data_IF_536889588430
#
_entry.id   IF_536889588430
#
_cell.length_a   1.000
_cell.length_b   1.000
_cell.length_c   1.000
_cell.angle_alpha   90.00
_cell.angle_beta   90.00
_cell.angle_gamma   90.00
#
_symmetry.space_group_name_H-M   'P 1'
#
loop_
_entity.id
_entity.type
_entity.pdbx_description
1 polymer ?
#
# COMPACT_ATOMS: atom_id res chain seq x y z
N UNK A 1 6.89 15.56 -17.93
CA UNK A 1 7.54 16.57 -19.82
C UNK A 1 9.33 16.03 -19.48
N UNK A 2 9.58 15.20 -19.84
CA UNK A 2 11.21 14.20 -19.72
C UNK A 2 11.68 14.07 -21.05
N UNK A 3 12.44 14.58 -21.98
CA UNK A 3 12.66 14.16 -23.29
C UNK A 3 13.42 12.98 -23.76
N UNK A 4 12.66 12.37 -24.10
CA UNK A 4 13.53 11.01 -24.99
C UNK A 4 14.09 11.74 -26.73
N UNK A 5 15.51 12.20 -26.72
CA UNK A 5 15.53 12.20 -27.43
C UNK A 5 16.56 11.16 -28.59
N UNK A 6 15.49 10.28 -29.37
CA UNK A 6 15.87 10.12 -30.09
C UNK A 6 17.22 9.75 -31.26
N UNK A 7 18.12 9.27 -30.95
CA UNK A 7 19.22 9.13 -31.40
C UNK A 7 18.89 8.47 -32.65
N UNK A 8 19.06 9.20 -33.65
CA UNK A 8 18.13 8.38 -35.19
C UNK A 8 19.40 8.84 -36.36
N UNK A 9 20.87 8.94 -35.89
CA UNK A 9 21.61 9.73 -36.35
C UNK A 9 23.34 8.67 -36.74
N UNK A 10 22.79 7.03 -36.89
CA UNK A 10 23.93 6.21 -36.76
C UNK A 10 23.61 5.45 -37.74
N UNK A 11 22.60 4.74 -38.15
CA UNK A 11 22.57 3.77 -39.14
C UNK A 11 22.26 3.94 -40.43
N UNK A 12 21.53 5.40 -41.05
CA UNK A 12 21.67 5.79 -42.16
C UNK A 12 23.22 6.25 -42.67
N UNK A 13 24.20 6.74 -42.15
CA UNK A 13 25.31 7.09 -42.76
C UNK A 13 26.24 4.98 -42.76
N UNK A 14 25.81 4.63 -41.82
CA UNK A 14 26.77 3.28 -42.34
C UNK A 14 25.96 2.03 -43.48
N UNK A 15 24.80 2.07 -43.91
CA UNK A 15 24.30 1.55 -44.69
C UNK A 15 24.46 2.03 -45.96
N UNK A 16 24.33 3.87 -45.74
CA UNK A 16 25.10 4.70 -47.10
C UNK A 16 26.61 4.33 -47.58
N UNK A 17 27.29 3.72 -46.53
CA UNK A 17 28.87 3.41 -47.00
C UNK A 17 28.77 2.11 -47.48
N UNK A 18 28.11 1.18 -46.74
CA UNK A 18 28.29 -0.53 -47.15
C UNK A 18 27.59 -0.44 -48.83
N UNK A 19 26.53 0.18 -48.85
CA UNK A 19 26.04 0.70 -50.21
C UNK A 19 26.91 1.04 -51.47
N UNK A 20 27.35 2.17 -50.78
CA UNK A 20 28.73 2.45 -51.95
C UNK A 20 29.96 0.96 -51.78
N UNK A 21 30.35 0.38 -51.08
CA UNK A 21 30.76 -1.14 -51.07
C UNK A 21 30.73 -1.70 -51.81
N UNK A 22 28.97 -2.08 -51.80
CA UNK A 22 28.65 -3.11 -53.07
C UNK A 22 28.34 -2.55 -54.27
N UNK A 23 27.94 -1.47 -54.81
CA UNK A 23 28.38 -0.88 -55.82
C UNK A 23 29.95 -0.88 -56.43
N UNK A 24 30.76 -0.76 -55.67
CA UNK A 24 32.25 -0.83 -55.98
C UNK A 24 32.63 -2.32 -56.31
N UNK A 25 32.04 -3.04 -55.42
CA UNK A 25 32.13 -4.74 -56.05
C UNK A 25 31.28 -4.97 -57.06
N UNK A 26 30.33 -4.33 -57.53
CA UNK A 26 29.51 -4.84 -58.81
C UNK A 26 30.73 -4.37 -60.21
N UNK A 27 31.28 -2.89 -59.68
CA UNK A 27 32.02 -2.71 -60.75
C UNK A 27 32.97 -3.39 -60.93
N UNK A 28 33.95 -4.13 -59.85
CA UNK A 28 35.14 -5.39 -60.15
C UNK A 28 34.58 -6.39 -60.51
N UNK A 29 33.46 -6.50 -60.32
CA UNK A 29 32.30 -8.11 -61.38
C UNK A 29 32.53 -7.56 -63.10
N UNK A 30 31.47 -6.29 -63.03
CA UNK A 30 31.44 -6.16 -64.37
C UNK A 30 32.24 -5.99 -65.18
N UNK A 31 33.94 -5.72 -64.56
CA UNK A 31 34.71 -5.68 -65.01
C UNK A 31 35.43 -7.10 -65.64
N UNK A 32 35.63 -7.97 -65.18
CA UNK A 32 35.85 -9.29 -64.74
C UNK A 32 35.42 -10.07 -65.99
N UNK A 33 34.30 -10.17 -65.52
CA UNK A 33 33.07 -10.94 -66.14
C UNK A 33 32.95 -11.13 -67.92
N UNK A 34 32.79 -10.21 -68.53
CA UNK A 34 33.05 -10.03 -70.20
C UNK A 34 34.25 -10.71 -70.67
N UNK A 35 35.31 -10.65 -69.43
CA UNK A 35 36.90 -11.21 -70.41
C UNK A 35 36.72 -12.60 -69.84
N UNK A 36 35.98 -13.20 -69.38
CA UNK A 36 36.13 -15.01 -69.03
C UNK A 36 35.21 -15.53 -70.04
N UNK A 37 34.15 -14.98 -70.68
CA UNK A 37 33.49 -15.37 -71.66
C UNK A 37 31.84 -16.21 -70.50
N UNK A 38 31.46 -16.66 -71.22
CA UNK A 38 29.93 -17.27 -70.99
C UNK A 38 30.16 -18.47 -69.02
N UNK A 39 30.50 -17.73 -68.71
CA UNK A 39 30.78 -18.93 -67.21
C UNK A 39 29.18 -18.54 -66.41
N UNK A 40 28.79 -19.45 -66.06
CA UNK A 40 27.73 -19.95 -64.59
C UNK A 40 28.24 -20.06 -63.38
N UNK A 41 28.31 -18.39 -63.47
CA UNK A 41 28.44 -18.18 -61.91
C UNK A 41 27.49 -18.56 -60.68
N UNK A 42 27.55 -19.10 -59.60
CA UNK A 42 26.45 -19.59 -59.06
C UNK A 42 26.77 -18.20 -57.53
N UNK A 43 25.87 -17.64 -56.96
CA UNK A 43 26.20 -16.88 -55.67
C UNK A 43 25.84 -17.98 -54.42
N UNK A 44 26.86 -17.53 -53.55
CA UNK A 44 26.49 -18.82 -52.23
C UNK A 44 25.48 -18.28 -51.35
N UNK A 45 24.92 -16.96 -51.54
CA UNK A 45 23.78 -16.36 -50.78
C UNK A 45 22.59 -16.88 -51.81
N UNK A 46 22.20 -16.88 -53.17
CA UNK A 46 21.62 -17.69 -53.90
C UNK A 46 21.98 -18.49 -54.93
N UNK A 47 22.02 -19.60 -54.46
CA UNK A 47 22.83 -20.89 -55.41
C UNK A 47 21.99 -21.30 -55.98
N UNK A 48 20.08 -20.78 -56.34
CA UNK A 48 19.54 -20.97 -57.58
C UNK A 48 19.49 -20.31 -58.29
N UNK A 49 20.55 -18.93 -58.37
CA UNK A 49 20.28 -17.75 -58.94
C UNK A 49 22.00 -17.84 -59.88
N UNK A 50 21.86 -17.76 -61.01
CA UNK A 50 22.96 -17.80 -62.05
C UNK A 50 23.27 -16.29 -62.51
N UNK A 51 24.25 -15.55 -61.61
CA UNK A 51 25.14 -14.28 -61.81
C UNK A 51 25.02 -14.22 -63.47
N UNK A 52 24.17 -13.48 -63.90
CA UNK A 52 23.70 -13.23 -65.30
C UNK A 52 23.81 -11.62 -65.42
N UNK A 53 24.63 -11.08 -66.59
CA UNK A 53 25.29 -10.19 -66.83
C UNK A 53 24.23 -8.61 -66.68
N UNK A 54 23.06 -8.56 -66.53
CA UNK A 54 22.04 -8.11 -66.12
C UNK A 54 21.42 -8.34 -64.95
N UNK A 55 21.98 -8.89 -64.34
CA UNK A 55 21.31 -8.84 -62.65
C UNK A 55 22.36 -8.07 -61.75
N UNK A 56 21.83 -6.95 -61.81
CA UNK A 56 22.42 -5.53 -61.57
C UNK A 56 21.28 -6.09 -60.02
N UNK A 57 21.88 -6.08 -58.43
CA UNK A 57 20.88 -6.02 -57.79
C UNK A 57 20.11 -4.37 -58.07
N UNK A 58 18.85 -4.54 -58.42
CA UNK A 58 18.11 -3.44 -58.15
C UNK A 58 17.49 -2.84 -57.04
N UNK A 59 18.42 -1.57 -56.33
CA UNK A 59 18.25 -0.96 -55.11
C UNK A 59 16.55 -0.84 -54.54
N UNK A 60 15.64 -0.59 -55.89
CA UNK A 60 14.08 -0.92 -55.52
C UNK A 60 13.50 -2.30 -54.72
N UNK A 61 13.89 -3.36 -55.53
CA UNK A 61 13.31 -4.15 -55.03
C UNK A 61 13.62 -4.93 -53.31
N UNK A 62 14.38 -4.23 -52.81
CA UNK A 62 14.53 -4.91 -51.29
C UNK A 62 13.77 -3.35 -50.11
N UNK A 63 12.61 -3.68 -50.14
CA UNK A 63 11.91 -2.71 -49.11
C UNK A 63 12.27 -2.59 -47.83
N UNK A 64 13.42 -3.24 -47.18
CA UNK A 64 14.35 -2.59 -46.30
C UNK A 64 15.80 -3.52 -46.10
N UNK A 65 16.58 -2.26 -46.80
CA UNK A 65 17.99 -2.35 -46.67
C UNK A 65 18.77 -2.50 -45.06
N UNK A 66 18.74 -3.91 -44.54
CA UNK A 66 19.37 -3.56 -43.40
C UNK A 66 20.46 -3.78 -43.30
N UNK A 67 21.75 -3.39 -42.17
CA UNK A 67 22.75 -3.46 -42.16
C UNK A 67 23.37 -4.81 -42.55
N UNK A 68 22.57 -5.63 -41.71
CA UNK A 68 23.09 -7.34 -41.98
C UNK A 68 22.73 -7.59 -43.54
N UNK A 69 22.14 -7.20 -44.15
CA UNK A 69 21.37 -7.67 -45.65
C UNK A 69 22.75 -7.29 -46.56
N UNK A 70 23.28 -6.35 -46.09
CA UNK A 70 24.41 -5.00 -46.90
C UNK A 70 25.58 -5.72 -46.76
N UNK A 71 26.02 -6.42 -45.01
CA UNK A 71 27.09 -7.65 -45.33
C UNK A 71 27.21 -8.69 -46.06
N UNK A 72 25.65 -9.18 -45.95
CA UNK A 72 25.69 -10.45 -45.93
C UNK A 72 25.92 -10.54 -48.20
N UNK A 73 25.49 -9.77 -48.67
CA UNK A 73 25.63 -9.08 -50.12
C UNK A 73 27.31 -9.13 -50.55
N UNK A 74 27.72 -8.24 -49.34
CA UNK A 74 29.54 -7.90 -49.34
C UNK A 74 30.16 -9.65 -49.70
N UNK A 75 30.09 -10.19 -48.86
CA UNK A 75 30.67 -11.50 -48.07
C UNK A 75 30.22 -12.45 -49.68
N UNK A 76 29.29 -12.30 -50.32
CA UNK A 76 28.66 -13.15 -51.23
C UNK A 76 29.28 -12.64 -52.63
N UNK A 77 29.38 -10.87 -52.88
CA UNK A 77 30.07 -10.62 -54.26
C UNK A 77 31.84 -11.20 -54.03
N UNK A 78 32.22 -10.60 -52.77
CA UNK A 78 33.50 -11.18 -52.57
C UNK A 78 34.02 -12.96 -52.62
N UNK A 79 33.22 -13.86 -52.06
CA UNK A 79 32.74 -14.86 -53.19
C UNK A 79 33.14 -15.47 -54.19
N UNK A 80 32.14 -14.11 -54.88
CA UNK A 80 31.79 -14.55 -56.29
C UNK A 80 33.07 -14.34 -57.29
N UNK A 81 33.88 -12.83 -56.66
CA UNK A 81 35.30 -12.21 -57.06
C UNK A 81 36.49 -13.81 -56.89
N UNK A 82 36.48 -14.14 -55.73
CA UNK A 82 37.46 -15.10 -55.35
C UNK A 82 37.20 -16.54 -56.45
N UNK A 83 36.11 -16.74 -56.55
CA UNK A 83 35.63 -18.12 -57.62
C UNK A 83 36.31 -17.82 -58.86
N UNK A 84 35.89 -16.66 -59.91
CA UNK A 84 36.35 -16.01 -60.72
C UNK A 84 37.93 -16.02 -60.93
N UNK A 85 38.55 -15.61 -59.79
CA UNK A 85 39.92 -15.30 -60.13
C UNK A 85 40.35 -17.18 -60.02
N UNK A 86 39.96 -17.74 -58.80
CA UNK A 86 40.43 -19.04 -58.87
C UNK A 86 40.13 -19.86 -60.20
N UNK A 87 38.92 -19.93 -60.71
CA UNK A 87 38.94 -20.70 -61.93
C UNK A 87 39.46 -20.41 -63.23
N UNK A 88 40.27 -18.75 -62.91
CA UNK A 88 40.56 -18.60 -64.45
C UNK A 88 42.04 -17.79 -64.09
N UNK A 89 42.51 -18.20 -63.18
CA UNK A 89 44.23 -17.68 -63.00
C UNK A 89 45.17 -17.87 -64.29
N UNK A 90 44.98 -18.74 -65.12
CA UNK A 90 45.41 -18.57 -65.93
C UNK A 90 45.10 -17.91 -67.27
N UNK A 91 44.24 -17.55 -67.75
CA UNK A 91 43.14 -16.86 -68.74
C UNK A 91 43.71 -15.30 -68.18
N UNK A 92 43.37 -14.48 -66.39
CA UNK A 92 43.58 -13.51 -66.44
C UNK A 92 45.27 -13.38 -66.86
N UNK A 93 46.32 -13.88 -66.59
CA UNK A 93 47.79 -13.29 -66.02
C UNK A 93 48.24 -12.95 -67.93
N UNK A 94 47.61 -12.88 -68.91
CA UNK A 94 47.34 -12.34 -70.16
C UNK A 94 46.77 -11.07 -70.76
N UNK A 95 46.15 -10.21 -69.70
CA UNK A 95 45.25 -9.13 -70.29
C UNK A 95 45.38 -8.14 -68.50
N UNK A 96 46.61 -7.49 -69.22
CA UNK A 96 46.92 -5.88 -68.33
C UNK A 96 45.78 -5.13 -68.37
N UNK A 97 45.12 -4.68 -67.62
CA UNK A 97 44.56 -3.46 -66.85
C UNK A 97 43.15 -3.85 -66.84
N UNK A 98 43.12 -4.34 -65.33
CA UNK A 98 41.95 -4.67 -64.15
C UNK A 98 42.28 -2.74 -63.80
N UNK A 99 41.28 -2.28 -63.77
CA UNK A 99 40.82 -0.55 -63.27
C UNK A 99 40.33 -0.95 -61.48
N UNK A 100 41.30 -0.06 -60.28
CA UNK A 100 41.19 -0.36 -59.42
C UNK A 100 40.08 0.74 -58.76
N UNK A 101 39.14 0.28 -58.04
CA UNK A 101 38.35 1.60 -57.18
C UNK A 101 39.37 1.86 -56.15
N UNK A 102 39.39 3.56 -56.42
CA UNK A 102 40.61 3.98 -55.25
C UNK A 102 39.96 4.79 -53.84
N UNK A 103 38.99 3.96 -53.53
CA UNK A 103 37.50 4.50 -52.73
C UNK A 103 36.70 3.43 -52.31
N UNK A 104 36.90 2.77 -51.19
CA UNK A 104 36.04 1.68 -50.47
C UNK A 104 36.02 1.66 -49.24
N UNK A 105 35.34 1.91 -48.11
CA UNK A 105 35.34 2.17 -47.02
C UNK A 105 35.56 0.94 -45.97
N UNK A 106 34.84 -0.29 -46.30
CA UNK A 106 35.67 -1.63 -46.28
C UNK A 106 37.01 -1.68 -47.13
N UNK A 107 37.81 -0.91 -47.33
CA UNK A 107 38.60 -0.46 -47.90
C UNK A 107 40.36 -1.98 -47.06
N UNK A 108 39.98 -2.29 -46.31
CA UNK A 108 41.05 -3.20 -45.60
C UNK A 108 41.19 -4.78 -46.12
N UNK A 109 40.27 -5.33 -45.85
CA UNK A 109 40.00 -6.35 -46.33
C UNK A 109 39.94 -6.22 -47.85
N UNK A 110 39.29 -5.62 -48.56
CA UNK A 110 39.06 -5.68 -50.34
C UNK A 110 39.99 -5.99 -50.36
N UNK A 111 41.19 -4.76 -50.11
CA UNK A 111 42.68 -4.60 -50.41
C UNK A 111 43.64 -5.85 -49.64
N UNK A 112 43.43 -5.93 -48.65
CA UNK A 112 44.39 -7.24 -48.30
C UNK A 112 44.41 -8.39 -49.17
N UNK A 113 42.99 -8.59 -49.62
CA UNK A 113 42.17 -9.64 -50.26
C UNK A 113 42.97 -9.38 -52.02
N UNK A 114 42.73 -8.50 -52.28
CA UNK A 114 43.45 -8.02 -53.73
C UNK A 114 45.11 -8.05 -53.38
N UNK A 115 45.90 -7.57 -52.73
CA UNK A 115 47.25 -7.75 -52.31
C UNK A 115 47.65 -9.03 -52.65
N UNK A 116 46.84 -10.26 -51.48
CA UNK A 116 47.02 -11.21 -51.57
C UNK A 116 46.60 -12.08 -52.76
N UNK A 117 45.94 -11.88 -53.68
CA UNK A 117 45.53 -12.36 -55.19
C UNK A 117 47.13 -11.78 -56.00
N UNK A 118 47.70 -10.85 -55.79
CA UNK A 118 48.86 -10.09 -56.51
C UNK A 118 50.18 -11.09 -55.79
N UNK A 119 50.06 -11.35 -54.49
CA UNK A 119 51.02 -11.96 -54.19
C UNK A 119 51.43 -13.40 -54.59
N UNK A 120 50.35 -14.09 -55.04
CA UNK A 120 50.44 -15.54 -55.75
C UNK A 120 50.74 -15.47 -57.20
N UNK A 121 50.90 -14.07 -57.64
CA UNK A 121 51.63 -13.58 -59.23
C UNK A 121 52.78 -13.91 -58.90
N UNK A 122 53.49 -13.62 -57.71
CA UNK A 122 54.97 -13.70 -58.03
C UNK A 122 56.04 -14.49 -57.70
N UNK A 123 55.13 -15.57 -56.41
CA UNK A 123 56.40 -16.52 -56.39
C UNK A 123 56.49 -17.52 -57.04
N UNK A 124 56.30 -17.94 -58.31
CA UNK A 124 57.04 -18.88 -59.08
C UNK A 124 58.13 -18.28 -59.82
N UNK A 125 58.95 -17.68 -59.26
CA UNK A 125 60.12 -17.18 -59.70
C UNK A 125 61.30 -17.19 -58.64
N UNK A 126 62.48 -18.17 -58.82
CA UNK A 126 64.05 -18.24 -58.24
C UNK A 126 63.68 -18.88 -57.34
N UNK A 127 65.37 -20.02 -57.53
CA UNK A 127 65.98 -20.73 -56.56
C UNK A 127 66.80 -20.42 -55.05
N UNK A 128 66.43 -21.10 -54.69
CA UNK A 128 67.45 -20.95 -53.46
C UNK A 128 68.78 -21.91 -53.57
N UNK A 129 69.87 -21.60 -53.20
CA UNK A 129 71.16 -22.24 -53.04
C UNK A 129 71.11 -22.13 -51.80
N UNK A 130 71.82 -23.44 -50.76
CA UNK A 130 72.61 -23.74 -49.59
C UNK A 130 73.94 -23.41 -49.33
N UNK A 131 74.76 -22.81 -48.35
CA UNK A 131 75.51 -22.42 -47.64
C UNK A 131 75.75 -22.46 -46.32
N UNK A 132 75.84 -23.37 -45.01
CA UNK A 132 76.81 -23.60 -44.06
C UNK A 132 77.49 -22.71 -43.78
N UNK A 133 77.46 -22.95 -41.93
CA UNK A 133 77.93 -22.12 -40.92
C UNK A 133 79.50 -22.70 -40.99
N UNK A 134 80.41 -22.11 -40.35
CA UNK A 134 80.97 -22.02 -38.95
C UNK A 134 80.97 -20.68 -38.30
N UNK A 135 81.11 -21.22 -37.17
CA UNK A 135 81.13 -20.35 -35.66
C UNK A 135 82.39 -19.94 -35.48
N UNK A 136 81.89 -18.76 -35.50
CA UNK A 136 83.72 -17.27 -34.77
C UNK A 136 82.99 -16.60 -33.80
N UNK A 137 83.76 -16.39 -32.94
CA UNK A 137 83.37 -15.88 -31.65
C UNK A 137 83.49 -14.40 -32.11
N UNK A 138 82.12 -13.82 -31.13
CA UNK A 138 81.89 -12.37 -31.63
C UNK A 138 82.39 -11.52 -30.82
N UNK A 139 82.90 -10.43 -31.56
CA UNK A 139 83.63 -9.74 -30.98
C UNK A 139 82.45 -8.15 -31.29
N UNK A 140 82.86 -7.34 -29.88
CA UNK A 140 81.69 -6.29 -30.29
C UNK A 140 81.43 -5.65 -31.27
N UNK A 141 82.30 -5.38 -32.03
CA UNK A 141 82.21 -4.64 -33.14
C UNK A 141 82.04 -5.89 -34.34
N UNK A 142 82.11 -6.96 -34.48
CA UNK A 142 81.58 -7.80 -35.03
C UNK A 142 80.42 -7.98 -35.16
N UNK A 143 79.26 -7.02 -34.36
CA UNK A 143 77.96 -7.20 -34.86
C UNK A 143 77.40 -6.86 -36.08
N UNK A 144 76.95 -7.93 -36.86
CA UNK A 144 76.54 -7.48 -38.11
C UNK A 144 75.66 -6.11 -37.89
N UNK A 145 75.50 -5.42 -38.72
CA UNK A 145 74.60 -4.07 -38.72
C UNK A 145 73.69 -5.08 -38.82
N UNK A 146 72.70 -4.52 -38.24
CA UNK A 146 71.43 -4.79 -37.57
C UNK A 146 70.39 -4.86 -38.92
N UNK A 147 70.35 -5.76 -39.81
CA UNK A 147 69.59 -5.89 -41.14
C UNK A 147 68.46 -5.65 -40.94
N UNK A 148 68.07 -4.55 -40.46
CA UNK A 148 66.70 -5.02 -39.61
C UNK A 148 65.60 -5.91 -40.70
N UNK A 149 65.73 -6.80 -39.61
CA UNK A 149 64.48 -7.84 -39.58
C UNK A 149 63.01 -7.44 -39.76
N UNK A 150 63.00 -6.02 -40.25
CA UNK A 150 61.41 -5.59 -41.22
C UNK A 150 61.57 -5.99 -42.10
N UNK A 151 61.27 -7.27 -42.72
CA UNK A 151 61.02 -7.79 -43.78
C UNK A 151 59.92 -8.44 -43.70
N UNK A 152 58.82 -8.73 -42.21
CA UNK A 152 57.64 -9.45 -42.19
C UNK A 152 56.88 -7.99 -41.51
N UNK A 153 56.11 -7.73 -42.04
CA UNK A 153 55.18 -6.63 -41.62
C UNK A 153 54.19 -7.22 -40.87
N UNK A 154 53.67 -8.42 -40.61
CA UNK A 154 53.30 -9.62 -39.82
C UNK A 154 54.11 -9.10 -38.41
N UNK A 155 55.32 -9.65 -38.28
CA UNK A 155 55.59 -9.12 -36.71
C UNK A 155 55.47 -7.91 -36.66
N UNK A 156 55.90 -6.86 -37.60
CA UNK A 156 55.87 -5.26 -36.77
C UNK A 156 54.13 -4.83 -36.55
N UNK A 157 53.29 -5.41 -37.31
CA UNK A 157 52.08 -5.43 -36.55
C UNK A 157 51.68 -5.67 -35.54
N UNK A 158 52.44 -7.01 -35.51
CA UNK A 158 52.12 -7.57 -34.25
C UNK A 158 53.02 -7.03 -33.07
N UNK A 159 54.08 -6.43 -33.31
CA UNK A 159 54.40 -5.48 -32.65
C UNK A 159 53.39 -4.17 -31.98
N UNK A 160 53.33 -3.44 -33.17
CA UNK A 160 52.42 -2.46 -33.04
C UNK A 160 50.93 -2.70 -32.10
N UNK A 161 50.28 -3.39 -32.18
CA UNK A 161 49.00 -3.89 -32.13
C UNK A 161 49.75 -4.59 -30.42
N UNK A 162 50.25 -5.21 -29.59
CA UNK A 162 50.75 -5.54 -28.59
C UNK A 162 51.48 -3.88 -27.73
N UNK A 163 51.95 -3.26 -28.47
CA UNK A 163 52.06 -2.32 -27.63
C UNK A 163 51.19 -1.53 -27.46
N UNK A 164 49.84 -1.00 -28.26
CA UNK A 164 48.63 -0.24 -28.24
C UNK A 164 47.75 -1.16 -26.92
N UNK A 165 47.94 -2.33 -26.73
CA UNK A 165 47.32 -3.06 -26.06
C UNK A 165 47.68 -2.90 -24.33
N UNK A 166 49.22 -2.56 -24.27
CA UNK A 166 50.22 -2.54 -23.33
C UNK A 166 49.85 -1.10 -22.89
N UNK A 167 49.91 -0.29 -23.91
CA UNK A 167 49.31 0.65 -23.78
C UNK A 167 48.07 1.40 -22.88
N UNK A 168 47.41 0.43 -23.13
CA UNK A 168 45.88 0.52 -23.30
C UNK A 168 45.48 0.25 -21.93
N UNK A 169 46.22 -0.93 -21.30
CA UNK A 169 46.03 -1.73 -20.04
C UNK A 169 46.91 -0.94 -19.29
N UNK A 170 47.84 -0.27 -19.34
CA UNK A 170 48.83 0.68 -18.10
C UNK A 170 47.95 1.65 -17.89
N UNK A 171 47.49 2.73 -18.68
CA UNK A 171 46.56 3.80 -18.75
C UNK A 171 45.34 3.36 -18.24
N UNK A 172 44.41 2.35 -18.34
CA UNK A 172 42.75 1.79 -17.38
C UNK A 172 43.06 1.30 -16.45
N UNK A 173 44.05 0.32 -16.13
CA UNK A 173 43.97 -0.41 -14.54
C UNK A 173 45.66 -0.04 -13.79
N UNK A 174 45.16 0.67 -12.97
CA UNK A 174 45.94 1.48 -12.06
C UNK A 174 47.36 0.54 -11.28
N UNK A 175 46.75 -1.01 -11.30
CA UNK A 175 47.50 -1.86 -10.82
C UNK A 175 47.76 -3.52 -11.63
N UNK A 176 47.82 -2.91 -12.93
CA UNK A 176 48.29 -4.34 -13.77
C UNK A 176 49.61 -4.32 -13.25
N UNK A 177 49.92 -5.84 -13.94
CA UNK A 177 50.55 -6.43 -13.85
C UNK A 177 51.41 -6.05 -15.17
N UNK A 178 50.87 -5.78 -16.39
CA UNK A 178 51.55 -4.99 -17.56
C UNK A 178 52.29 -3.53 -17.80
N UNK A 179 51.62 -2.82 -16.41
CA UNK A 179 51.94 -1.56 -16.13
C UNK A 179 53.40 -1.71 -15.46
N UNK A 180 53.46 -2.62 -14.66
CA UNK A 180 54.76 -2.75 -14.06
C UNK A 180 55.84 -3.41 -14.69
N UNK A 181 55.45 -4.40 -15.61
CA UNK A 181 56.50 -5.25 -16.42
C UNK A 181 57.12 -4.56 -17.86
N UNK A 182 55.76 -3.56 -18.49
CA UNK A 182 56.43 -2.19 -19.01
C UNK A 182 57.46 -1.41 -18.58
N UNK A 183 57.45 -0.47 -17.04
CA UNK A 183 58.31 -0.27 -16.74
C UNK A 183 59.81 -0.88 -16.89
N UNK A 184 59.59 -2.36 -16.25
CA UNK A 184 60.60 -3.35 -15.99
C UNK A 184 61.72 -3.23 -17.36
N UNK A 185 60.69 -3.45 -18.49
CA UNK A 185 61.00 -3.75 -19.67
C UNK A 185 61.67 -2.64 -20.44
N UNK A 186 61.53 -1.36 -19.90
CA UNK A 186 61.73 -0.02 -20.29
C UNK A 186 63.38 0.28 -19.86
N UNK A 187 63.23 -0.69 -18.31
CA UNK A 187 64.32 0.34 -17.45
C UNK A 187 65.93 -0.73 -18.17
N UNK A 188 65.37 -1.88 -18.54
CA UNK A 188 66.14 -3.06 -18.93
C UNK A 188 66.57 -2.99 -20.22
N UNK A 189 66.37 -2.03 -21.10
CA UNK A 189 66.02 -2.24 -22.89
C UNK A 189 67.13 -2.55 -23.53
N UNK A 190 68.25 -2.41 -22.73
CA UNK A 190 69.63 -2.87 -23.35
C UNK A 190 69.82 -4.55 -23.19
N UNK A 191 69.36 -5.45 -22.17
CA UNK A 191 69.64 -6.58 -21.34
C UNK A 191 68.29 -7.50 -21.96
N UNK A 192 67.40 -6.97 -22.61
CA UNK A 192 66.25 -7.65 -22.86
C UNK A 192 66.20 -7.73 -24.31
N UNK A 193 65.76 -9.31 -24.82
CA UNK A 193 65.78 -9.22 -26.11
C UNK A 193 64.17 -8.76 -26.59
N UNK A 194 64.05 -8.64 -28.09
CA UNK A 194 62.75 -8.25 -28.27
C UNK A 194 61.51 -9.42 -28.02
N UNK A 195 62.34 -10.82 -28.45
CA UNK A 195 61.30 -11.90 -27.89
C UNK A 195 60.83 -12.00 -26.42
N UNK A 196 61.95 -11.34 -25.33
CA UNK A 196 61.69 -11.58 -24.40
C UNK A 196 60.57 -10.60 -23.33
N UNK A 197 60.73 -9.31 -24.00
CA UNK A 197 60.05 -8.41 -23.85
C UNK A 197 58.76 -9.01 -24.17
N UNK A 198 58.45 -9.20 -25.38
CA UNK A 198 57.33 -9.31 -26.06
C UNK A 198 56.70 -10.57 -25.07
N UNK A 199 57.24 -11.99 -25.18
CA UNK A 199 56.95 -12.96 -23.90
C UNK A 199 56.33 -12.13 -22.40
N UNK A 200 57.20 -11.42 -21.94
CA UNK A 200 56.92 -10.65 -20.51
C UNK A 200 55.72 -10.19 -20.61
N UNK A 201 55.66 -9.23 -21.78
CA UNK A 201 54.39 -8.27 -22.24
C UNK A 201 52.69 -9.05 -21.96
N UNK A 202 53.05 -10.39 -23.49
CA UNK A 202 51.90 -11.05 -23.13
C UNK A 202 51.49 -12.44 -22.14
N UNK A 203 52.39 -12.27 -21.11
CA UNK A 203 51.66 -13.04 -20.04
C UNK A 203 51.51 -12.46 -19.21
N UNK A 204 52.20 -11.20 -18.67
CA UNK A 204 51.28 -10.01 -17.77
C UNK A 204 49.57 -9.34 -18.53
N UNK A 205 49.63 -9.54 -19.60
CA UNK A 205 48.35 -8.96 -20.32
C UNK A 205 47.04 -10.62 -20.50
N UNK A 206 47.77 -11.55 -20.15
CA UNK A 206 47.06 -12.63 -20.08
C UNK A 206 46.56 -12.89 -18.51
N UNK A 207 47.57 -12.67 -17.73
CA UNK A 207 46.96 -12.58 -16.25
C UNK A 207 46.27 -11.82 -15.56
N UNK A 208 46.33 -10.28 -16.26
CA UNK A 208 45.34 -9.00 -15.89
C UNK A 208 43.95 -9.06 -16.67
N UNK A 209 43.75 -9.54 -17.88
CA UNK A 209 42.84 -10.08 -18.41
C UNK A 209 41.91 -11.23 -17.79
N UNK A 210 42.65 -12.10 -17.19
CA UNK A 210 41.90 -13.17 -16.11
C UNK A 210 41.33 -12.67 -14.70
N UNK A 211 42.31 -11.74 -14.17
CA UNK A 211 41.95 -10.93 -13.25
C UNK A 211 40.92 -10.10 -13.22
N UNK A 212 40.70 -9.13 -14.30
CA UNK A 212 39.78 -8.64 -14.44
C UNK A 212 38.16 -9.03 -14.75
N UNK A 213 38.13 -10.13 -15.75
CA UNK A 213 37.75 -11.04 -16.28
C UNK A 213 36.85 -11.93 -14.77
N UNK A 214 37.31 -12.22 -14.19
CA UNK A 214 37.16 -12.74 -12.47
C UNK A 214 36.49 -11.77 -11.58
N UNK A 215 37.05 -10.90 -11.58
CA UNK A 215 36.24 -10.02 -10.56
C UNK A 215 34.71 -9.15 -11.53
N UNK A 216 34.61 -8.90 -12.44
CA UNK A 216 34.13 -8.78 -13.56
C UNK A 216 32.98 -10.05 -12.88
N UNK A 217 33.35 -10.97 -12.99
CA UNK A 217 31.72 -12.11 -12.96
C UNK A 217 31.48 -12.36 -11.82
N UNK A 218 32.56 -12.33 -10.27
CA UNK A 218 32.14 -12.04 -8.93
C UNK A 218 31.12 -10.51 -8.62
N UNK A 219 31.60 -9.44 -9.23
CA UNK A 219 30.50 -8.44 -9.38
C UNK A 219 29.59 -8.53 -10.10
N UNK A 220 29.17 -9.42 -11.09
CA UNK A 220 28.31 -9.74 -11.82
C UNK A 220 26.93 -10.31 -11.10
N UNK A 221 27.52 -11.50 -10.15
CA UNK A 221 27.24 -12.59 -9.08
C UNK A 221 26.16 -11.36 -7.99
N UNK A 222 27.01 -10.36 -7.81
CA UNK A 222 26.89 -10.02 -6.36
C UNK A 222 25.46 -9.19 -6.94
N UNK A 223 25.51 -8.18 -8.12
CA UNK A 223 24.84 -7.67 -8.66
C UNK A 223 23.70 -8.23 -8.74
N UNK A 224 23.27 -9.73 -9.49
CA UNK A 224 22.10 -10.32 -9.36
C UNK A 224 21.27 -10.92 -7.98
N UNK A 225 22.32 -11.20 -7.15
CA UNK A 225 21.80 -11.66 -5.46
C UNK A 225 21.27 -10.08 -5.39
N UNK A 226 21.70 -8.82 -5.53
CA UNK A 226 21.27 -7.28 -5.19
C UNK A 226 19.88 -7.23 -5.82
N UNK A 227 19.51 -7.38 -7.07
CA UNK A 227 18.71 -7.19 -7.72
C UNK A 227 17.60 -8.77 -6.95
N UNK A 228 17.61 -9.53 -6.50
CA UNK A 228 16.84 -10.65 -5.91
C UNK A 228 16.13 -10.09 -4.86
N UNK A 229 17.26 -9.71 -4.10
CA UNK A 229 16.98 -8.55 -2.80
C UNK A 229 15.88 -7.67 -2.85
N UNK A 230 16.13 -6.90 -3.84
CA UNK A 230 15.62 -5.35 -4.21
C UNK A 230 14.26 -6.35 -4.62
N UNK A 231 14.07 -7.26 -5.60
CA UNK A 231 12.59 -7.73 -5.92
C UNK A 231 11.63 -8.23 -4.36
N UNK A 232 12.35 -9.14 -3.58
CA UNK A 232 12.37 -9.24 -2.55
C UNK A 232 10.95 -8.31 -1.35
N UNK A 233 12.15 -7.18 -1.27
CA UNK A 233 11.65 -5.79 -0.46
C UNK A 233 10.90 -5.09 -1.65
N UNK A 234 10.62 -5.27 -2.54
CA UNK A 234 9.68 -4.38 -3.26
C UNK A 234 7.87 -5.57 -3.11
N UNK A 235 8.25 -6.39 -3.10
CA UNK A 235 6.91 -7.56 -2.72
C UNK A 235 6.34 -7.48 -0.99
N UNK A 236 7.75 -7.17 -0.38
CA UNK A 236 7.36 -6.98 0.96
C UNK A 236 6.77 -5.36 1.31
N UNK A 237 7.37 -4.58 0.47
CA UNK A 237 6.73 -3.55 0.73
C UNK A 237 4.87 -3.47 0.18
N UNK A 238 4.85 -3.86 -1.19
CA UNK A 238 3.02 -3.82 -1.33
C UNK A 238 2.52 -4.53 -0.68
N UNK A 239 3.26 -5.95 0.30
CA UNK A 239 2.21 -6.20 1.03
C UNK A 239 2.06 -5.32 2.39
N UNK A 240 3.37 -4.85 2.87
CA UNK A 240 2.72 -3.72 4.06
C UNK A 240 1.69 -2.92 3.21
N UNK A 241 1.85 -2.46 2.69
CA UNK A 241 0.59 -1.52 2.03
C UNK A 241 -0.55 -1.74 1.85
N UNK A 242 -0.70 -2.89 1.50
CA UNK A 242 -1.80 -3.50 1.37
C UNK A 242 -2.55 -4.03 2.96
N UNK A 243 -1.70 -4.19 3.51
CA UNK A 243 -2.07 -4.33 5.52
C UNK A 243 -2.79 -3.09 6.43
N UNK A 244 -1.88 -2.14 5.57
CA UNK A 244 -1.85 -0.73 6.25
C UNK A 244 -3.36 0.04 5.66
N UNK A 245 -3.75 -0.10 4.37
CA UNK A 245 -5.22 0.07 3.75
C UNK A 245 -6.07 -0.60 4.67
N UNK A 246 -5.80 -2.42 4.64
CA UNK A 246 -6.85 -2.76 5.45
C UNK A 246 -7.03 -2.41 7.03
N UNK A 247 -5.97 -2.39 7.59
CA UNK A 247 -6.28 -1.89 8.71
C UNK A 247 -6.61 -0.30 8.63
N UNK A 248 -6.51 0.72 8.04
CA UNK A 248 -7.04 1.69 7.63
C UNK A 248 -8.54 2.24 7.46
N UNK A 249 -9.17 1.15 6.45
CA UNK A 249 -10.95 0.69 6.15
C UNK A 249 -11.08 0.39 7.78
N UNK A 250 -10.56 -0.86 8.58
CA UNK A 250 -11.20 -1.03 9.45
C UNK A 250 -11.55 0.14 10.40
N UNK A 251 -10.31 0.73 10.92
CA UNK A 251 -10.33 2.07 11.83
C UNK A 251 -11.54 3.22 11.79
N UNK A 252 -11.20 3.04 10.12
CA UNK A 252 -12.59 4.15 10.26
C UNK A 252 -14.39 3.60 10.58
N UNK A 253 -14.42 2.14 10.37
CA UNK A 253 -15.67 1.47 10.76
C UNK A 253 -15.67 1.69 12.19
N UNK A 254 -14.61 1.67 12.92
CA UNK A 254 -14.16 1.78 14.33
C UNK A 254 -14.85 3.11 14.89
N UNK A 255 -14.05 4.08 14.32
CA UNK A 255 -14.79 5.74 14.42
C UNK A 255 -16.18 5.68 14.13
N UNK A 256 -16.86 5.15 13.22
CA UNK A 256 -18.21 5.48 12.48
C UNK A 256 -19.21 4.69 14.01
N UNK A 257 -19.03 3.39 14.10
CA UNK A 257 -19.21 2.65 15.33
C UNK A 257 -19.42 4.04 16.70
N UNK A 258 -18.52 4.35 17.02
CA UNK A 258 -17.73 4.65 18.14
C UNK A 258 -18.51 6.20 18.08
N UNK A 259 -18.89 6.77 17.16
CA UNK A 259 -19.95 8.37 16.80
C UNK A 259 -21.08 7.75 17.28
N UNK A 260 -21.52 6.60 16.62
CA UNK A 260 -22.78 6.39 17.14
C UNK A 260 -23.56 5.68 18.47
N UNK A 261 -22.32 5.12 18.89
CA UNK A 261 -22.50 5.07 20.52
C UNK A 261 -22.46 6.09 21.25
N UNK A 262 -21.62 7.23 21.30
CA UNK A 262 -21.66 8.18 21.56
C UNK A 262 -23.19 9.26 21.30
N UNK A 263 -23.35 9.38 20.48
CA UNK A 263 -24.64 9.81 20.49
C UNK A 263 -25.70 9.16 21.45
N UNK A 264 -25.84 7.73 20.70
CA UNK A 264 -26.62 6.77 21.96
C UNK A 264 -26.79 6.79 23.46
N UNK A 265 -25.88 7.48 23.96
CA UNK A 265 -25.28 7.72 25.23
C UNK A 265 -25.79 8.89 25.34
N UNK A 266 -25.41 10.04 24.89
CA UNK A 266 -25.71 11.26 25.18
C UNK A 266 -27.81 11.54 25.07
N UNK A 267 -28.41 10.61 24.22
CA UNK A 267 -30.10 10.76 24.15
C UNK A 267 -30.33 9.85 25.81
N UNK A 268 -29.27 8.49 26.21
CA UNK A 268 -29.92 8.35 26.90
C UNK A 268 -29.53 9.00 28.69
N UNK A 269 -28.63 9.68 28.92
CA UNK A 269 -28.22 11.02 29.81
C UNK A 269 -29.08 12.04 29.65
N UNK A 270 -29.51 12.33 28.62
CA UNK A 270 -30.60 13.29 28.29
C UNK A 270 -32.47 12.71 28.56
N UNK A 271 -32.58 11.40 28.37
CA UNK A 271 -33.82 10.24 29.21
C UNK A 271 -33.78 10.62 30.55
N UNK A 272 -32.13 10.13 30.75
CA UNK A 272 -32.25 9.75 32.58
C UNK A 272 -32.69 10.90 33.62
N UNK A 273 -31.85 12.53 32.92
CA UNK A 273 -32.45 13.43 33.60
C UNK A 273 -33.76 13.71 33.32
N UNK A 274 -34.45 13.78 32.50
CA UNK A 274 -36.05 14.16 32.82
C UNK A 274 -36.50 12.82 33.53
N UNK A 275 -36.57 11.42 33.96
CA UNK A 275 -37.45 10.98 34.65
C UNK A 275 -36.82 11.50 36.24
N UNK A 276 -35.23 11.78 36.28
CA UNK A 276 -34.53 12.14 37.42
C UNK A 276 -35.65 13.75 37.85
N UNK A 277 -35.81 14.89 36.94
CA UNK A 277 -37.16 15.72 37.10
C UNK A 277 -38.36 15.09 37.73
N UNK A 278 -39.16 14.44 36.94
CA UNK A 278 -40.33 13.81 37.45
C UNK A 278 -40.09 13.07 38.68
N UNK A 279 -38.98 12.15 38.82
CA UNK A 279 -38.95 11.83 40.05
C UNK A 279 -39.18 12.88 41.40
N UNK A 280 -38.20 13.95 41.00
CA UNK A 280 -38.09 14.85 42.29
C UNK A 280 -39.08 15.58 42.24
N UNK A 281 -40.19 16.28 41.09
CA UNK A 281 -41.78 16.44 41.18
C UNK A 281 -42.55 15.74 41.89
N UNK A 282 -42.69 14.54 41.82
CA UNK A 282 -44.08 13.00 42.11
C UNK A 282 -43.11 13.00 43.92
N UNK A 283 -41.33 13.43 44.47
CA UNK A 283 -41.46 13.29 45.87
C UNK A 283 -41.45 14.19 46.38
N UNK A 284 -42.08 15.56 45.69
CA UNK A 284 -42.16 16.81 46.24
C UNK A 284 -43.63 16.37 46.39
N UNK A 285 -44.61 16.24 45.83
CA UNK A 285 -45.69 16.09 45.82
C UNK A 285 -46.28 15.22 46.85
N UNK A 286 -45.42 13.93 46.81
CA UNK A 286 -45.71 12.79 48.08
C UNK A 286 -45.42 13.84 49.55
N UNK A 287 -44.66 14.24 49.70
CA UNK A 287 -44.36 15.31 50.36
C UNK A 287 -45.55 16.34 51.33
N UNK A 288 -45.96 16.68 49.89
CA UNK A 288 -47.23 17.98 50.38
C UNK A 288 -48.12 17.20 50.80
N UNK A 289 -48.88 15.81 50.49
CA UNK A 289 -49.79 14.85 50.33
C UNK A 289 -49.70 14.61 52.04
N UNK A 290 -48.15 14.07 52.34
CA UNK A 290 -48.27 13.70 53.55
C UNK A 290 -48.17 14.74 54.34
N UNK A 291 -48.20 15.97 54.37
CA UNK A 291 -48.15 17.21 54.96
C UNK A 291 -49.43 17.26 55.42
N UNK A 292 -50.55 17.33 54.45
CA UNK A 292 -51.85 17.56 54.18
C UNK A 292 -52.33 16.51 55.18
N UNK A 293 -51.96 15.31 55.41
CA UNK A 293 -52.50 14.52 55.93
C UNK A 293 -52.22 14.16 57.09
N UNK A 294 -51.46 14.74 57.70
CA UNK A 294 -50.80 15.18 59.00
C UNK A 294 -52.05 16.04 59.95
N UNK A 295 -51.59 17.46 58.67
CA UNK A 295 -52.72 18.28 59.32
C UNK A 295 -54.24 17.85 59.65
N UNK A 296 -54.94 17.01 58.50
CA UNK A 296 -56.21 16.62 58.49
C UNK A 296 -56.18 15.83 59.65
N UNK A 297 -55.48 15.06 60.09
CA UNK A 297 -55.40 13.82 61.35
C UNK A 297 -55.38 14.81 62.63
N UNK A 298 -54.49 15.71 62.47
CA UNK A 298 -54.40 16.23 64.24
C UNK A 298 -55.85 17.35 64.17
N UNK A 299 -56.22 17.80 62.79
CA UNK A 299 -57.55 18.71 63.37
C UNK A 299 -59.23 17.19 63.42
N UNK A 300 -58.61 16.39 62.60
CA UNK A 300 -59.66 15.26 63.25
C UNK A 300 -59.90 15.19 64.66
N UNK A 301 -58.39 14.56 65.01
CA UNK A 301 -58.50 14.52 66.77
C UNK A 301 -58.74 15.78 67.65
N UNK A 302 -58.14 17.03 67.27
CA UNK A 302 -58.86 18.03 68.01
C UNK A 302 -60.04 17.38 68.10
N UNK A 303 -61.38 17.61 66.62
CA UNK A 303 -62.47 17.39 66.55
C UNK A 303 -63.12 16.37 67.62
N UNK A 304 -62.88 15.05 67.75
CA UNK A 304 -63.36 14.08 68.62
C UNK A 304 -62.98 14.53 69.74
N UNK A 305 -61.78 14.95 70.33
CA UNK A 305 -61.89 15.34 71.30
C UNK A 305 -62.74 16.70 72.03
N UNK A 306 -62.79 17.97 71.52
CA UNK A 306 -64.24 18.74 71.80
C UNK A 306 -65.41 18.42 71.14
N UNK A 307 -65.89 17.07 70.75
CA UNK A 307 -67.05 16.25 70.88
C UNK A 307 -67.25 15.10 71.86
N UNK A 308 -66.12 14.45 72.18
CA UNK A 308 -65.50 14.39 73.52
C UNK A 308 -66.81 15.16 74.94
N UNK A 309 -66.13 16.00 75.04
CA UNK A 309 -65.82 17.03 75.97
C UNK A 309 -67.47 17.60 75.86
N UNK A 310 -68.14 17.88 74.73
CA UNK A 310 -69.56 18.79 74.46
C UNK A 310 -70.44 17.19 74.93
N UNK A 311 -69.83 15.78 74.64
CA UNK A 311 -71.01 14.79 74.84
C UNK A 311 -71.17 14.57 76.54
N UNK A 312 -69.74 14.94 77.69
CA UNK A 312 -69.73 14.50 78.79
C UNK A 312 -70.43 16.00 79.35
N UNK A 313 -70.42 17.54 79.06
CA UNK A 313 -71.14 18.27 79.11
C UNK A 313 -72.64 17.93 79.50
N UNK A 314 -73.26 17.48 78.10
CA UNK A 314 -74.79 17.22 77.82
C UNK A 314 -74.81 15.99 78.76
N UNK A 315 -74.39 14.76 78.78
CA UNK A 315 -73.95 13.61 79.98
C UNK A 315 -74.44 14.56 81.63
N UNK A 316 -73.78 15.12 82.02
CA UNK A 316 -73.40 15.93 83.12
C UNK A 316 -75.26 16.54 83.61
N UNK A 317 -75.14 17.97 82.35
CA UNK A 317 -76.88 18.08 82.09
C UNK A 317 -77.53 17.60 82.25
N UNK A 318 -78.21 16.23 81.55
CA UNK A 318 -79.11 15.36 81.81
C UNK A 318 -79.05 14.71 82.99
N UNK A 319 -77.89 14.35 84.22
CA UNK A 319 -78.31 13.67 85.09
C UNK A 319 -78.34 15.04 86.05
N UNK A 320 -78.15 16.44 86.32
CA UNK A 320 -78.67 17.30 87.01
C UNK A 320 -80.22 17.25 86.91
N UNK A 321 -80.37 17.17 85.32
CA UNK A 321 -82.02 17.57 85.06
C UNK A 321 -82.72 16.40 85.66
N UNK A 322 -82.39 15.04 85.50
CA UNK A 322 -82.43 13.97 86.29
C UNK A 322 -82.86 14.28 87.73
N UNK A 323 -81.74 14.40 88.64
CA UNK A 323 -81.95 14.70 89.55
C UNK A 323 -83.11 15.41 90.12
N UNK A 324 -83.47 16.96 89.61
CA UNK A 324 -84.03 17.87 89.51
C UNK A 324 -85.73 17.36 89.39
N UNK A 325 -85.95 16.37 88.91
CA UNK A 325 -87.11 15.41 88.27
C UNK A 325 -87.42 14.51 89.38
N UNK A 326 -86.23 14.01 89.80
CA UNK A 326 -86.71 13.36 90.91
C UNK A 326 -87.28 13.88 92.15
N UNK A 327 -86.25 14.89 92.84
CA UNK A 327 -86.73 16.24 93.88
C UNK A 327 -88.05 16.67 93.75
N UNK A 328 -88.41 17.21 92.24
CA UNK A 328 -89.81 17.05 91.87
C UNK A 328 -90.98 16.33 92.18
N UNK A 329 -90.60 14.51 91.87
CA UNK A 329 -91.50 13.68 92.03
C UNK A 329 -91.59 13.47 93.40
N UNK A 330 -90.61 13.22 94.41
CA UNK A 330 -90.50 13.36 95.50
C UNK A 330 -91.60 14.45 96.58
N UNK A 331 -91.27 15.86 95.95
CA UNK A 331 -92.25 16.64 96.94
C UNK A 331 -93.59 16.49 95.81
N UNK A 332 -94.16 15.80 95.11
CA UNK A 332 -95.12 15.89 94.67
C UNK A 332 -95.84 14.65 95.38
N UNK A 333 -95.10 13.24 95.52
CA UNK A 333 -95.23 12.35 96.72
C UNK A 333 -95.69 12.91 97.81
N UNK A 334 -95.02 13.91 98.55
CA UNK A 334 -95.59 14.37 99.65
C UNK A 334 -96.80 15.24 99.91
N UNK A 335 -96.90 15.84 98.32
CA UNK A 335 -97.94 16.70 98.51
C UNK A 335 -98.95 15.86 98.43
N UNK A 336 -99.39 14.98 97.74
CA UNK A 336 -100.09 13.93 97.60
C UNK A 336 -100.34 13.09 98.86
N UNK A 337 -99.19 12.72 99.92
CA UNK A 337 -99.75 11.99 100.67
C UNK A 337 -100.45 13.21 101.82
N UNK A 338 -99.98 14.36 102.07
CA UNK A 338 -100.44 15.65 102.85
C UNK A 338 -101.57 15.80 102.53
N UNK A 339 -102.59 15.68 101.39
CA UNK A 339 -103.40 16.23 100.35
C UNK A 339 -104.58 14.67 100.61
N UNK A 340 -104.11 13.40 101.01
CA UNK A 340 -104.82 12.67 101.74
C UNK A 340 -105.01 12.14 103.04
N UNK A 341 -103.96 13.02 103.65
CA UNK A 341 -104.72 13.21 105.29
C UNK A 341 -105.28 14.34 105.02
N UNK A 342 -105.52 14.89 104.76
CA UNK A 342 -106.54 16.32 105.17
C UNK A 342 -107.82 16.07 104.17
N UNK A 343 -107.88 14.79 103.29
CA UNK A 343 -108.97 14.81 102.80
C UNK A 343 -109.81 13.32 103.84
N UNK A 344 -108.65 12.93 104.65
CA UNK A 344 -108.77 11.65 105.79
C UNK A 344 -109.73 12.66 106.49
N UNK A 345 -109.06 13.83 107.03
CA UNK A 345 -109.52 14.92 108.04
C UNK A 345 -110.99 15.24 107.84
N UNK A 346 -110.62 16.29 106.62
CA UNK A 346 -112.23 16.46 105.98
C UNK A 346 -113.35 15.44 106.11
N UNK A 347 -113.11 13.97 105.72
CA UNK A 347 -114.07 13.27 105.06
C UNK A 347 -114.65 13.01 106.82
N UNK A 348 -113.59 12.72 108.20
CA UNK A 348 -114.24 12.94 109.82
C UNK A 348 -114.79 14.26 109.83
N UNK A 349 -114.26 15.53 109.73
CA UNK A 349 -115.58 16.24 109.84
C UNK A 349 -116.49 16.88 109.17
N UNK A 350 -116.83 15.64 108.14
CA UNK A 350 -117.86 15.83 107.43
C UNK A 350 -118.80 15.11 108.23
N UNK A 351 -118.20 13.96 108.31
CA UNK A 351 -118.97 12.74 109.32
C UNK A 351 -119.69 13.45 110.54
N UNK A 352 -118.87 14.41 111.25
CA UNK A 352 -119.14 14.74 112.96
C UNK A 352 -120.19 15.81 112.14
N UNK A 353 -120.04 16.61 111.47
CA UNK A 353 -121.03 17.42 110.95
C UNK A 353 -122.42 16.80 110.29
N UNK A 354 -122.55 15.04 109.72
CA UNK A 354 -123.62 14.95 109.64
C UNK A 354 -124.42 14.39 110.87
N UNK A 355 -123.72 13.96 111.90
CA UNK A 355 -124.09 13.34 113.22
C UNK A 355 -124.56 14.56 113.91
N UNK A 356 -124.01 16.12 113.42
CA UNK A 356 -124.24 17.14 114.35
C UNK A 356 -125.64 17.89 113.64
N UNK A 357 -125.93 17.43 112.20
CA UNK A 357 -126.72 18.51 111.41
C UNK A 357 -128.08 16.83 111.60
N UNK A 358 -127.61 15.57 111.92
CA UNK A 358 -128.48 14.67 112.09
C UNK A 358 -129.20 14.99 113.57
N UNK A 359 -128.11 15.21 114.88
CA UNK A 359 -128.89 15.45 116.14
C UNK A 359 -130.06 16.75 116.19
N UNK A 360 -129.48 18.09 115.69
CA UNK A 360 -130.04 19.10 115.26
C UNK A 360 -131.81 19.02 114.57
N UNK A 361 -131.28 18.50 113.30
CA UNK A 361 -132.76 17.18 112.47
C UNK A 361 -133.76 16.67 114.06
N UNK A 362 -133.27 15.83 114.64
CA UNK A 362 -134.22 15.51 115.65
C UNK A 362 -134.51 15.82 116.30
N UNK A 363 -133.60 17.20 116.93
CA UNK A 363 -134.56 18.17 117.77
C UNK A 363 -135.46 19.01 117.12
N UNK A 364 -135.19 19.31 116.11
CA UNK A 364 -135.97 20.28 115.16
C UNK A 364 -137.74 19.10 115.26
N UNK A 365 -137.62 18.23 114.86
CA UNK A 365 -138.57 17.25 114.32
C UNK A 365 -139.38 17.10 115.86
N UNK A 366 -138.36 17.10 117.02
CA UNK A 366 -139.22 16.88 118.49
C UNK A 366 -139.36 18.31 118.79
N UNK A 367 -138.83 19.33 118.31
CA UNK A 367 -139.89 20.65 118.76
C UNK A 367 -141.02 20.54 117.89
N UNK A 368 -141.23 19.98 116.75
CA UNK A 368 -142.38 20.32 115.91
C UNK A 368 -143.56 19.57 116.35
N UNK A 369 -142.87 18.39 116.95
CA UNK A 369 -143.89 17.50 117.42
C UNK A 369 -143.96 17.79 119.08
N UNK A 370 -143.56 18.68 119.57
CA UNK A 370 -144.40 19.01 121.01
C UNK A 370 -144.96 20.16 120.02
N UNK A 371 -144.81 21.20 119.52
CA UNK A 371 -146.08 21.83 119.19
C UNK A 371 -147.03 21.65 118.86
N UNK A 372 -147.07 20.36 117.89
CA UNK A 372 -148.51 19.59 118.18
C UNK A 372 -149.34 18.90 118.87
N UNK A 373 -148.75 18.60 120.07
CA UNK A 373 -149.68 18.25 121.05
C UNK A 373 -150.07 19.26 122.41
N UNK A 374 -149.75 20.55 121.97
CA UNK A 374 -150.15 22.06 122.77
C UNK A 374 -151.63 22.84 121.91
N UNK A 375 -152.13 21.75 120.96
CA UNK A 375 -153.78 22.12 120.52
C UNK A 375 -154.24 21.13 120.15
N UNK A 376 -154.45 20.96 121.93
CA UNK A 376 -155.70 20.07 122.40
C UNK A 376 -155.91 19.72 123.58
#
# INVERSE_FOLDING_TARGET
MSNSVNRKFGSDILIVSLNQDLKCLDGIIENILPRIGNMEIQSWLYPHKNYNRNGSYDPNEAKEVSYIHCLELIIDKLYIILNIVNENMYSIKNRRNIYYPSRVTLGRCVKQFLELVNQVEEKSCNKIPRSTTPIDVINKESQTENKTLDKCDSCTQANYFLKDIVEYISTNFDKSLTKINKHEVNDNIYDVTKFGATMKLTNSIKQDYHNIAGELHENLQKNYNLLQNVSKLESDISQAEFKIKDLTACNLKYLEQLSNSEKELQLTKEYIKTVEKEKSELLQSYNDYGSIIKELTDRMKISHEKRAESQKYFEEQIENYENVIEQHKSKIIYGQNSFAILKEDFDKLKINYEELYGKYSRMSQMNYKLEKTYKK
#
